data_IF_588481894938
#
_entry.id   IF_588481894938
#
_cell.length_a   1.000
_cell.length_b   1.000
_cell.length_c   1.000
_cell.angle_alpha   90.00
_cell.angle_beta   90.00
_cell.angle_gamma   90.00
#
_symmetry.space_group_name_H-M   'P 1'
#
loop_
_entity.id
_entity.type
_entity.pdbx_description
1 polymer ?
#
# COMPACT_ATOMS: atom_id res chain seq x y z
N UNK A 1 -7.50 -13.33 -23.45
CA UNK A 1 -5.95 -13.28 -22.86
C UNK A 1 -5.72 -12.47 -21.83
N UNK A 2 -5.26 -13.57 -20.96
CA UNK A 2 -4.27 -12.38 -19.69
C UNK A 2 -3.27 -11.47 -20.03
N UNK A 3 -3.72 -10.38 -19.49
CA UNK A 3 -2.51 -9.14 -19.67
C UNK A 3 -1.91 -8.97 -18.14
N UNK A 4 -1.07 -8.91 -18.05
CA UNK A 4 0.02 -8.86 -17.11
C UNK A 4 -0.33 -6.86 -16.53
N UNK A 5 -0.56 -6.82 -15.17
CA UNK A 5 -0.82 -5.44 -14.91
C UNK A 5 0.87 -4.69 -14.76
N UNK A 6 0.36 -3.64 -15.39
CA UNK A 6 1.54 -2.67 -15.37
C UNK A 6 0.74 -1.30 -15.95
N UNK A 7 2.17 -0.11 -15.51
CA UNK A 7 1.46 1.22 -16.20
C UNK A 7 1.37 1.13 -17.56
N UNK A 8 2.08 0.88 -18.29
CA UNK A 8 2.11 0.60 -19.90
C UNK A 8 0.48 0.38 -20.12
N UNK A 9 -0.13 -0.68 -19.67
CA UNK A 9 -1.33 -1.28 -19.79
C UNK A 9 -2.48 -0.35 -19.15
N UNK A 10 -2.28 0.97 -18.58
CA UNK A 10 -3.60 1.95 -18.09
C UNK A 10 -4.17 1.90 -18.89
N UNK A 11 -4.15 2.77 -19.75
CA UNK A 11 -4.80 3.45 -21.05
C UNK A 11 -5.39 2.26 -22.08
N UNK A 12 -5.26 1.07 -21.41
CA UNK A 12 -5.78 -0.08 -22.85
C UNK A 12 -6.80 -1.53 -21.46
N UNK A 13 -6.82 -0.81 -20.62
CA UNK A 13 -7.65 -1.68 -19.59
C UNK A 13 -9.05 -1.62 -20.36
N UNK A 14 -9.63 -2.84 -20.03
CA UNK A 14 -10.91 -3.52 -20.68
C UNK A 14 -11.75 -2.44 -20.30
N UNK A 15 -13.02 -2.21 -20.93
CA UNK A 15 -13.94 -1.10 -20.26
C UNK A 15 -14.71 -1.16 -18.85
N UNK A 16 -15.09 -2.57 -18.46
CA UNK A 16 -15.23 -2.78 -17.32
C UNK A 16 -14.23 -2.69 -15.97
N UNK A 17 -13.08 -2.19 -16.28
CA UNK A 17 -11.64 -2.44 -15.19
C UNK A 17 -11.68 -0.65 -15.23
N UNK A 18 -12.19 0.06 -13.91
CA UNK A 18 -11.51 1.18 -13.85
C UNK A 18 -10.38 1.50 -13.60
N UNK A 19 -9.57 2.24 -13.99
CA UNK A 19 -8.26 2.54 -13.83
C UNK A 19 -8.07 4.30 -13.07
N UNK A 20 -6.27 4.53 -12.88
CA UNK A 20 -6.27 5.72 -12.01
C UNK A 20 -6.54 6.79 -13.38
N UNK A 21 -6.63 8.11 -12.77
CA UNK A 21 -7.43 9.14 -13.55
C UNK A 21 -6.27 10.56 -13.12
N UNK A 22 -5.35 9.72 -12.91
CA UNK A 22 -3.92 11.13 -12.06
C UNK A 22 -3.04 10.45 -12.34
N UNK A 23 -2.27 11.21 -12.59
CA UNK A 23 -0.49 11.20 -13.08
C UNK A 23 0.27 10.65 -12.15
N UNK A 24 0.89 9.06 -12.08
CA UNK A 24 1.40 8.22 -11.41
C UNK A 24 2.58 9.08 -10.92
N UNK A 25 3.83 9.53 -11.93
CA UNK A 25 4.66 9.89 -12.23
C UNK A 25 4.79 11.54 -11.25
N UNK A 26 3.78 12.09 -11.06
CA UNK A 26 3.60 13.41 -10.77
C UNK A 26 3.34 12.82 -8.67
N UNK A 27 3.25 11.61 -8.08
CA UNK A 27 2.80 11.57 -7.32
C UNK A 27 3.86 11.53 -6.40
N UNK A 28 3.98 12.12 -5.34
CA UNK A 28 4.85 12.27 -4.01
C UNK A 28 4.47 11.50 -2.76
N UNK A 29 5.49 10.99 -1.96
CA UNK A 29 5.46 10.38 -0.92
C UNK A 29 5.02 11.42 0.17
N UNK A 30 3.75 10.65 0.96
CA UNK A 30 3.58 11.47 2.28
C UNK A 30 3.04 10.65 3.11
N UNK A 31 2.99 9.16 3.09
CA UNK A 31 3.24 8.34 3.69
C UNK A 31 3.48 6.86 4.23
N UNK A 32 4.29 6.63 5.26
CA UNK A 32 4.97 5.50 4.84
C UNK A 32 4.03 4.31 5.74
N UNK A 33 4.07 3.25 5.11
CA UNK A 33 3.25 2.13 6.22
C UNK A 33 3.80 1.12 5.79
N UNK A 34 3.29 0.08 7.45
CA UNK A 34 3.88 -0.58 7.66
C UNK A 34 3.08 -1.98 7.71
N UNK A 35 3.43 -3.60 7.05
CA UNK A 35 2.43 -4.39 6.39
C UNK A 35 1.56 -4.01 5.35
N UNK A 36 2.51 -4.51 4.32
CA UNK A 36 1.41 -3.92 3.21
C UNK A 36 0.52 -5.39 2.50
N UNK A 37 -0.52 -5.52 3.56
CA UNK A 37 -1.70 -6.91 3.26
C UNK A 37 -2.31 -6.85 2.16
N UNK A 38 -3.94 -7.48 2.28
CA UNK A 38 -4.88 -7.33 1.58
C UNK A 38 -5.87 -6.28 2.41
N UNK A 39 -6.07 -6.37 3.90
CA UNK A 39 -6.70 -5.33 3.95
C UNK A 39 -6.25 -3.44 3.91
N UNK A 40 -4.80 -3.30 3.44
CA UNK A 40 -4.55 -2.11 3.16
C UNK A 40 -4.57 -2.17 2.24
N UNK A 41 -4.75 -2.73 0.99
CA UNK A 41 -4.57 -2.76 -0.34
C UNK A 41 -6.40 -2.40 -0.86
N UNK A 42 -7.24 -3.03 0.02
CA UNK A 42 -8.40 -2.95 -0.14
C UNK A 42 -8.90 -2.08 1.03
N UNK A 43 -8.57 -0.85 1.52
CA UNK A 43 -9.13 -0.13 2.46
C UNK A 43 -8.58 1.15 1.88
N UNK A 44 -6.94 1.67 3.03
CA UNK A 44 -6.28 2.65 2.95
C UNK A 44 -6.35 3.07 1.77
N UNK A 45 -5.79 2.61 0.76
CA UNK A 45 -5.42 2.76 -0.63
C UNK A 45 -6.38 3.07 -1.95
N UNK A 46 -7.58 2.69 -1.06
CA UNK A 46 -8.83 2.58 -2.28
C UNK A 46 -8.95 3.98 -1.61
N UNK A 47 -9.24 4.64 -0.38
CA UNK A 47 -9.90 6.10 -0.35
C UNK A 47 -8.91 6.83 -0.83
N UNK A 48 -7.45 6.75 -0.83
CA UNK A 48 -6.41 7.33 -1.48
C UNK A 48 -6.50 7.80 -3.01
N UNK A 49 -6.86 6.37 -3.34
CA UNK A 49 -7.05 6.25 -4.95
C UNK A 49 -8.30 6.83 -5.03
N UNK A 50 -9.69 7.35 -4.73
CA UNK A 50 -10.92 8.42 -4.78
C UNK A 50 -10.22 9.53 -4.55
N UNK A 51 -9.69 10.04 -3.47
CA UNK A 51 -9.01 11.64 -3.55
C UNK A 51 -8.34 11.91 -4.37
N UNK A 52 -7.20 10.90 -5.33
CA UNK A 52 -6.07 11.25 -5.89
C UNK A 52 -6.99 11.56 -7.51
N UNK A 53 -8.31 9.88 -7.86
CA UNK A 53 -8.85 10.84 -9.15
C UNK A 53 -10.03 11.90 -8.78
N UNK A 54 -10.18 12.67 -7.51
CA UNK A 54 -10.92 13.93 -7.68
C UNK A 54 -10.08 15.51 -7.98
N UNK A 55 -8.66 14.79 -8.21
CA UNK A 55 -7.51 16.00 -8.64
C UNK A 55 -6.67 16.53 -7.38
N UNK A 56 -7.20 15.62 -6.02
CA UNK A 56 -6.78 16.20 -4.90
C UNK A 56 -5.52 15.40 -3.83
N UNK A 57 -4.54 15.94 -3.02
CA UNK A 57 -3.88 15.08 -2.28
C UNK A 57 -2.54 14.20 -2.95
N UNK A 58 -2.24 14.49 -4.01
CA UNK A 58 -1.51 14.11 -4.66
C UNK A 58 0.49 13.69 -4.77
N UNK A 59 0.22 14.47 -3.23
CA UNK A 59 1.63 14.39 -2.00
C UNK A 59 0.85 13.10 -0.92
N UNK A 60 0.40 12.76 -0.94
CA UNK A 60 0.09 11.87 -0.25
C UNK A 60 0.48 10.12 -0.79
N UNK A 61 1.06 9.94 -1.71
CA UNK A 61 1.46 8.33 -2.24
C UNK A 61 1.91 7.73 -1.01
N UNK A 62 2.02 6.22 -1.37
CA UNK A 62 2.17 5.33 -0.68
C UNK A 62 3.70 5.02 -0.46
N UNK A 63 4.51 4.66 0.93
CA UNK A 63 5.80 3.86 0.31
C UNK A 63 5.15 2.71 1.34
N UNK A 64 5.41 1.73 1.27
CA UNK A 64 5.32 0.25 2.08
C UNK A 64 6.56 0.28 2.12
N UNK A 65 6.34 -0.65 3.82
CA UNK A 65 7.51 -0.64 4.81
C UNK A 65 7.50 -2.17 5.00
N UNK A 66 8.32 -2.81 4.52
CA UNK A 66 8.37 -4.70 5.18
C UNK A 66 9.16 -4.56 7.14
N UNK A 67 7.84 -5.38 7.42
CA UNK A 67 8.55 -5.85 8.95
C UNK A 67 9.36 -7.13 9.35
N UNK A 68 8.92 -7.95 8.22
CA UNK A 68 9.28 -9.11 8.20
C UNK A 68 9.55 -10.20 6.77
N UNK A 69 10.86 -10.93 6.76
CA UNK A 69 10.97 -11.03 5.40
C UNK A 69 9.87 -12.21 4.53
N UNK A 70 8.76 -13.08 5.17
CA UNK A 70 7.67 -13.22 4.48
C UNK A 70 7.04 -11.86 3.01
N UNK A 71 7.11 -10.90 3.28
CA UNK A 71 6.49 -9.77 2.96
C UNK A 71 7.33 -9.73 1.25
N UNK A 72 8.46 -10.34 1.76
CA UNK A 72 9.29 -9.90 0.03
C UNK A 72 8.97 -10.28 -1.20
N UNK A 73 8.03 -11.35 -0.90
CA UNK A 73 7.31 -12.25 -1.96
C UNK A 73 6.55 -11.24 -2.90
N UNK A 74 5.25 -10.99 -1.64
CA UNK A 74 4.09 -10.00 -2.01
C UNK A 74 4.40 -8.92 -2.48
N UNK A 75 5.63 -8.26 -1.96
CA UNK A 75 6.36 -6.73 -2.89
C UNK A 75 7.13 -7.27 -4.06
N UNK A 76 7.85 -8.57 -4.19
CA UNK A 76 8.30 -8.52 -5.47
C UNK A 76 6.89 -8.87 -7.07
N UNK A 77 5.86 -9.33 -6.28
CA UNK A 77 4.72 -9.46 -7.27
C UNK A 77 4.41 -7.94 -7.58
N UNK A 78 4.21 -6.93 -6.27
CA UNK A 78 3.91 -5.42 -6.75
C UNK A 78 4.60 -4.95 -7.44
N UNK A 79 5.88 -5.04 -7.60
CA UNK A 79 6.87 -4.28 -8.13
C UNK A 79 7.19 -4.52 -9.65
N UNK A 80 6.58 -5.82 -9.95
CA UNK A 80 6.77 -6.38 -11.46
C UNK A 80 5.66 -5.48 -11.93
N UNK A 81 4.48 -4.96 -11.29
CA UNK A 81 3.46 -4.43 -11.80
C UNK A 81 3.79 -3.07 -11.60
N UNK A 82 4.21 -2.59 -11.50
CA UNK A 82 5.11 -0.64 -11.07
C UNK A 82 3.95 -0.37 -9.67
N UNK A 83 3.68 -1.24 -8.87
CA UNK A 83 2.99 -0.77 -7.76
C UNK A 83 1.60 -0.90 -7.74
N UNK A 84 0.79 -1.38 -8.62
CA UNK A 84 -0.10 -1.46 -8.84
C UNK A 84 -1.29 -2.25 -8.30
N UNK A 85 -2.27 -2.04 -8.52
CA UNK A 85 -3.10 -3.43 -7.27
C UNK A 85 -4.18 -3.45 -8.25
N UNK A 86 -4.91 -4.36 -8.53
CA UNK A 86 -6.57 -4.80 -8.73
C UNK A 86 -7.20 -5.00 -7.59
N UNK A 87 -8.06 -4.33 -7.45
CA UNK A 87 -9.67 -4.55 -6.21
C UNK A 87 -11.00 -4.87 -7.14
N UNK A 88 -11.34 -6.06 -6.60
CA UNK A 88 -12.47 -6.28 -6.30
C UNK A 88 -13.30 -6.47 -5.64
N UNK A 89 -14.48 -5.53 -5.82
CA UNK A 89 -15.45 -5.11 -4.74
C UNK A 89 -16.68 -6.37 -5.72
N UNK A 90 -16.81 -7.35 -3.92
CA UNK A 90 -18.03 -7.84 -4.63
C UNK A 90 -19.15 -8.34 -3.72
N UNK A 91 -20.67 -8.07 -4.28
CA UNK A 91 -21.47 -8.29 -3.60
C UNK A 91 -22.75 -9.65 -4.30
N UNK A 92 -24.20 -9.40 -3.66
CA UNK A 92 -25.29 -10.17 -3.87
C UNK A 92 -25.47 -9.48 -5.39
N UNK A 93 -25.08 -9.88 -6.62
CA UNK A 93 -25.38 -9.20 -8.05
C UNK A 93 -24.50 -7.98 -8.21
N UNK A 94 -23.66 -7.58 -7.63
CA UNK A 94 -22.48 -6.65 -8.14
C UNK A 94 -21.22 -7.01 -8.41
N UNK A 95 -20.54 -6.56 -9.00
CA UNK A 95 -18.86 -6.76 -9.00
C UNK A 95 -18.38 -5.50 -9.85
N UNK A 96 -17.67 -4.96 -9.02
CA UNK A 96 -16.64 -4.04 -9.60
C UNK A 96 -15.41 -4.17 -9.32
N UNK A 97 -14.60 -3.77 -10.73
CA UNK A 97 -12.93 -3.93 -11.10
C UNK A 97 -12.51 -2.55 -11.23
N UNK A 98 -11.82 -2.40 -9.90
CA UNK A 98 -10.66 -1.23 -10.30
C UNK A 98 -9.30 -1.48 -9.86
N UNK A 99 -8.35 -0.46 -10.37
CA UNK A 99 -6.97 -1.18 -10.92
C UNK A 99 -6.62 0.72 -9.57
N UNK A 100 -6.14 0.50 -8.74
CA UNK A 100 -5.45 1.54 -7.76
C UNK A 100 -3.44 1.82 -8.06
N UNK A 101 -3.44 2.96 -7.74
CA UNK A 101 -2.01 3.05 -8.37
C UNK A 101 -1.49 4.34 -7.21
N UNK A 102 -2.06 4.20 -6.14
CA UNK A 102 -1.42 5.10 -5.07
C UNK A 102 -0.05 4.69 -4.12
N UNK A 103 0.66 3.81 -4.25
CA UNK A 103 1.31 2.89 -3.85
C UNK A 103 3.12 3.41 -4.87
N UNK A 104 3.82 3.62 -4.24
CA UNK A 104 4.91 4.31 -5.40
C UNK A 104 6.40 3.68 -5.39
N UNK A 105 6.94 2.89 -4.29
CA UNK A 105 8.03 2.21 -3.35
C UNK A 105 7.14 1.23 -2.64
N UNK A 106 8.52 0.60 -2.50
CA UNK A 106 8.61 -0.18 -0.82
C UNK A 106 10.19 -0.38 -0.14
N UNK A 107 10.23 -0.04 1.00
CA UNK A 107 11.14 -0.20 1.70
C UNK A 107 11.22 -1.66 2.72
N UNK A 108 12.52 -2.50 1.94
CA UNK A 108 12.67 -3.69 2.43
C UNK A 108 12.89 -3.91 4.30
N UNK A 109 12.33 -5.09 4.30
CA UNK A 109 12.35 -5.28 5.81
C UNK A 109 13.82 -5.58 5.90
N UNK A 110 14.05 -5.38 6.78
CA UNK A 110 15.82 -5.08 8.12
C UNK A 110 16.45 -4.09 7.13
N UNK A 111 16.06 -3.08 6.45
CA UNK A 111 16.85 -1.80 5.40
C UNK A 111 16.66 -0.90 6.53
N UNK A 112 17.14 -0.44 8.06
CA UNK A 112 16.73 0.01 9.19
C UNK A 112 17.26 1.47 8.63
N UNK A 113 18.67 2.01 8.58
CA UNK A 113 18.97 3.06 7.48
C UNK A 113 18.01 3.93 6.44
N UNK A 114 17.64 3.30 5.30
CA UNK A 114 16.69 3.48 4.75
C UNK A 114 15.25 3.87 5.23
N UNK A 115 14.91 2.68 5.92
CA UNK A 115 13.23 2.96 6.65
C UNK A 115 13.85 4.46 7.55
N UNK A 116 14.51 4.41 8.86
CA UNK A 116 14.48 5.91 9.52
C UNK A 116 14.75 6.98 8.79
N UNK A 117 15.96 6.99 7.29
CA UNK A 117 15.79 8.00 6.27
C UNK A 117 14.51 8.51 5.94
N UNK A 118 13.58 7.57 5.45
CA UNK A 118 12.10 8.07 4.98
C UNK A 118 11.51 8.46 6.12
N UNK A 119 11.18 7.81 7.25
CA UNK A 119 10.54 8.13 8.21
C UNK A 119 10.92 9.97 8.80
N UNK A 120 12.12 10.36 8.54
CA UNK A 120 12.54 11.44 9.08
C UNK A 120 12.66 12.46 7.80
N UNK A 121 12.35 12.11 6.58
CA UNK A 121 12.04 13.18 5.56
C UNK A 121 10.27 13.60 5.60
N UNK A 122 10.84 15.09 6.18
CA UNK A 122 9.65 16.42 6.37
C UNK A 122 8.01 15.72 5.39
N UNK A 123 8.39 15.52 4.05
CA UNK A 123 6.98 15.45 3.47
C UNK A 123 6.37 13.86 3.69
N UNK A 124 7.02 13.28 4.80
CA UNK A 124 5.92 12.02 5.24
C UNK A 124 5.79 12.25 6.50
N UNK A 125 4.24 12.72 6.67
CA UNK A 125 3.85 13.08 7.48
C UNK A 125 2.78 12.30 8.62
N UNK A 126 2.49 11.26 7.99
CA UNK A 126 1.80 10.10 8.86
C UNK A 126 2.53 8.28 8.46
N UNK A 127 2.77 8.24 9.74
CA UNK A 127 2.85 6.55 9.64
C UNK A 127 1.72 5.69 9.79
N UNK A 128 1.55 4.63 9.00
CA UNK A 128 0.13 3.81 9.18
C UNK A 128 0.65 2.41 9.47
N UNK A 129 -0.40 1.73 9.46
CA UNK A 129 0.13 0.40 10.66
C UNK A 129 -1.54 -0.68 9.91
N UNK A 130 -0.64 -1.83 9.55
CA UNK A 130 -1.76 -3.15 9.84
C UNK A 130 -0.51 -4.16 10.09
N UNK A 131 -0.05 -3.81 11.12
CA UNK A 131 0.97 -5.65 11.60
C UNK A 131 -0.08 -6.55 12.27
N UNK A 132 -1.51 -6.49 12.46
CA UNK A 132 -2.08 -7.17 13.35
C UNK A 132 -2.15 -6.87 14.66
N UNK A 133 -3.00 -7.68 15.20
CA UNK A 133 -3.05 -7.37 16.87
C UNK A 133 -1.84 -8.03 18.17
N UNK A 134 -1.04 -8.81 17.46
CA UNK A 134 0.39 -9.58 18.11
C UNK A 134 1.24 -8.24 17.83
N UNK A 135 0.97 -7.45 16.52
CA UNK A 135 2.47 -6.74 16.04
C UNK A 135 2.76 -5.24 17.14
N UNK A 136 1.47 -5.22 17.92
CA UNK A 136 1.85 -4.33 19.10
C UNK A 136 2.57 -4.70 20.33
N UNK A 137 2.66 -6.33 20.24
CA UNK A 137 3.57 -6.69 21.62
C UNK A 137 2.59 -6.22 23.32
N UNK A 138 1.23 -6.11 23.37
CA UNK A 138 0.96 -5.73 24.12
C UNK A 138 0.43 -6.79 24.82
N UNK A 139 0.39 -7.21 26.18
CA UNK A 139 -0.34 -8.61 26.85
C UNK A 139 -1.71 -8.11 26.71
N UNK A 140 -2.50 -8.97 26.27
CA UNK A 140 -4.59 -8.72 26.09
C UNK A 140 -5.26 -8.88 27.48
N UNK A 141 -4.13 -9.45 28.29
CA UNK A 141 -5.00 -9.65 30.03
C UNK A 141 -4.31 -8.46 30.36
N UNK A 142 -3.63 -7.83 30.61
CA UNK A 142 -2.84 -6.77 31.43
C UNK A 142 -3.28 -5.47 30.76
N UNK A 143 -2.69 -5.31 29.19
CA UNK A 143 -2.83 -3.88 28.44
C UNK A 143 -1.57 -3.13 28.38
N UNK A 144 -0.82 -4.14 28.92
CA UNK A 144 1.03 -3.63 29.34
C UNK A 144 1.62 -4.12 28.07
N UNK A 145 2.76 -3.17 27.56
CA UNK A 145 3.95 -3.85 26.87
C UNK A 145 4.74 -4.35 27.30
N UNK A 146 5.20 -5.64 26.27
CA UNK A 146 5.79 -6.57 26.93
C UNK A 146 7.40 -6.19 26.92
N UNK A 147 8.42 -6.06 26.99
CA UNK A 147 9.32 -5.72 26.69
C UNK A 147 10.51 -7.04 26.49
N UNK A 148 10.15 -7.96 26.55
CA UNK A 148 11.15 -8.98 27.20
C UNK A 148 10.54 -9.94 25.75
N UNK A 149 9.55 -9.61 24.84
CA UNK A 149 9.49 -10.03 23.56
C UNK A 149 10.91 -10.26 22.74
N UNK A 150 11.12 -11.35 22.27
CA UNK A 150 12.31 -11.70 21.37
C UNK A 150 12.54 -11.19 20.83
N UNK A 151 11.76 -10.76 19.89
CA UNK A 151 11.53 -9.35 18.41
C UNK A 151 11.55 -7.99 19.18
#
# INVERSE_FOLDING_TARGET
MTVKLSSSILAKLPPEVAGPKYDRAALKAGIVHFGVGNFHRSHQAVYLDDLFNAGLGHDWAIVGAGVFEGEKVGRGKLQEQDWLTTVVEQDAGHMSVRVTGVMIDFLMPGAAAAIIERLADPAIRIVSLTITEGGYFIDPASGVFNPTHPD
#
